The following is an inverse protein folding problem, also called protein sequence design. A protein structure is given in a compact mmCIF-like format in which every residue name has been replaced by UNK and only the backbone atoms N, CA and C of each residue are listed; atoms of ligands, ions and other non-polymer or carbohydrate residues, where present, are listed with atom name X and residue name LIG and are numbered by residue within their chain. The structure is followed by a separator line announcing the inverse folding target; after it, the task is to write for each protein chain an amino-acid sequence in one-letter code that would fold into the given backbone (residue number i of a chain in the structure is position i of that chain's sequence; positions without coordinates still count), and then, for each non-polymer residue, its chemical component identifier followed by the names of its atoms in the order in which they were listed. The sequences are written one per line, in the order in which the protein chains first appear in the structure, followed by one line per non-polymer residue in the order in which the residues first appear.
data_IF_670615877955
#
_entry.id   IF_670615877955
#
_cell.length_a   1.000
_cell.length_b   1.000
_cell.length_c   1.000
_cell.angle_alpha   90.00
_cell.angle_beta   90.00
_cell.angle_gamma   90.00
#
_symmetry.space_group_name_H-M   'P 1'
#
loop_
_entity.id
_entity.type
_entity.pdbx_description
1 polymer ?
#
# COMPACT_ATOMS: atom_id res chain seq x y z
N UNK A 1 -0.23 6.30 24.14
CA UNK A 1 1.03 6.59 23.29
C UNK A 1 1.29 6.79 21.62
N UNK A 2 1.75 7.28 21.24
CA UNK A 2 1.97 7.81 20.03
C UNK A 2 2.42 6.93 18.91
N UNK A 3 2.35 5.42 18.57
CA UNK A 3 2.66 4.83 17.99
C UNK A 3 2.36 5.44 16.09
N UNK A 4 1.30 6.21 16.45
CA UNK A 4 1.05 6.71 15.38
C UNK A 4 1.98 7.44 14.61
N UNK A 5 3.05 7.97 15.17
CA UNK A 5 3.85 8.80 14.65
C UNK A 5 4.99 7.84 14.54
N UNK A 6 5.70 8.57 13.03
CA UNK A 6 6.45 7.52 12.43
C UNK A 6 8.12 8.17 12.52
N UNK A 7 8.71 8.43 13.47
CA UNK A 7 9.60 9.40 13.50
C UNK A 7 10.32 8.90 12.83
N UNK A 8 11.38 9.83 12.31
CA UNK A 8 12.78 9.86 11.30
C UNK A 8 12.84 8.68 10.33
N UNK A 9 10.91 8.34 9.88
CA UNK A 9 11.27 7.11 9.20
C UNK A 9 11.50 5.17 9.36
N UNK A 10 11.35 5.53 11.10
CA UNK A 10 11.20 4.42 11.55
C UNK A 10 10.36 3.14 11.14
N UNK A 11 9.32 3.28 10.99
CA UNK A 11 8.30 2.36 10.14
C UNK A 11 8.85 2.03 8.90
N UNK A 12 9.30 2.75 8.39
CA UNK A 12 9.78 2.56 6.51
C UNK A 12 11.27 1.81 6.71
N UNK A 13 12.19 1.89 7.67
CA UNK A 13 13.28 1.41 8.13
C UNK A 13 12.29 -0.07 8.07
N UNK A 14 12.24 -0.42 9.38
CA UNK A 14 11.16 -2.12 9.60
C UNK A 14 10.67 -2.70 8.81
N UNK A 15 10.04 -1.64 7.82
CA UNK A 15 9.67 -2.15 6.59
C UNK A 15 10.65 -3.13 5.73
N UNK A 16 11.31 -2.51 5.41
CA UNK A 16 12.46 -2.65 4.50
C UNK A 16 14.05 -3.47 5.63
N UNK A 17 13.94 -3.69 6.10
CA UNK A 17 14.83 -4.27 6.80
C UNK A 17 14.21 -5.82 6.72
N UNK A 18 12.84 -6.72 6.46
CA UNK A 18 11.78 -7.63 6.66
C UNK A 18 11.77 -7.66 5.72
N UNK A 19 11.35 -7.18 4.70
CA UNK A 19 10.53 -7.34 3.12
C UNK A 19 11.45 -6.52 2.26
N UNK A 20 11.85 -7.49 1.17
CA UNK A 20 12.53 -6.65 -0.11
C UNK A 20 11.20 -6.40 -0.78
N UNK A 21 11.03 -5.01 -1.13
CA UNK A 21 9.86 -4.63 -2.27
C UNK A 21 10.59 -4.31 -3.16
N UNK A 22 11.68 -4.34 -3.81
CA UNK A 22 12.42 -4.09 -5.03
C UNK A 22 11.66 -4.82 -6.01
N UNK A 23 10.95 -4.45 -6.83
CA UNK A 23 10.61 -5.03 -7.99
C UNK A 23 9.61 -5.94 -7.93
N UNK A 24 8.88 -5.74 -6.69
CA UNK A 24 8.00 -7.11 -6.39
C UNK A 24 6.57 -6.18 -6.97
N UNK A 25 5.72 -7.65 -6.75
CA UNK A 25 4.24 -7.28 -7.15
C UNK A 25 3.27 -7.10 -5.82
N UNK A 26 3.08 -5.69 -5.30
CA UNK A 26 2.71 -5.87 -3.77
C UNK A 26 0.87 -5.18 -3.77
N UNK A 27 0.66 -6.51 -3.05
CA UNK A 27 -1.08 -6.15 -2.54
C UNK A 27 -0.91 -5.81 -1.29
N UNK A 28 -2.05 -4.30 -1.30
CA UNK A 28 -2.25 -3.71 -0.14
C UNK A 28 -3.53 -3.62 0.34
N UNK A 29 -3.63 -4.61 1.64
CA UNK A 29 -5.24 -4.66 1.76
C UNK A 29 -5.55 -3.83 3.05
N UNK A 30 -6.71 -2.96 2.79
CA UNK A 30 -6.73 -1.92 3.75
C UNK A 30 -5.71 -0.81 4.28
N UNK A 31 -5.54 -0.23 2.70
CA UNK A 31 -4.74 0.93 2.18
C UNK A 31 -4.95 2.07 2.63
N UNK A 32 -6.37 2.83 3.39
CA UNK A 32 -7.13 3.76 3.65
C UNK A 32 -6.21 4.68 2.66
N UNK A 33 -6.07 6.24 3.11
CA UNK A 33 -5.45 6.46 1.93
C UNK A 33 -3.92 6.58 1.58
N UNK A 34 -3.50 6.00 1.66
CA UNK A 34 -2.15 5.39 1.32
C UNK A 34 -1.19 5.49 2.44
N UNK A 35 -1.27 5.95 3.35
CA UNK A 35 -0.15 5.97 4.75
C UNK A 35 0.89 5.32 4.49
N UNK A 36 0.76 3.87 4.22
CA UNK A 36 1.81 2.88 4.30
C UNK A 36 2.34 2.41 3.32
N UNK A 37 1.52 3.01 2.27
CA UNK A 37 1.76 2.30 1.03
C UNK A 37 3.51 3.27 -0.02
N UNK A 38 3.29 4.36 0.63
CA UNK A 38 4.25 5.54 -0.24
C UNK A 38 5.26 4.73 0.67
N UNK A 39 5.50 4.30 1.96
CA UNK A 39 7.10 3.57 2.82
C UNK A 39 7.39 2.45 1.80
N UNK A 40 6.42 2.33 1.27
CA UNK A 40 7.29 1.30 -0.08
C UNK A 40 7.32 1.00 -1.45
N UNK A 41 6.39 1.48 -2.06
CA UNK A 41 5.61 1.63 -3.15
C UNK A 41 6.71 2.03 -3.94
N UNK A 42 7.34 3.05 -4.28
CA UNK A 42 8.71 3.63 -5.10
C UNK A 42 9.58 2.91 -5.49
N UNK A 43 10.05 1.79 -5.11
CA UNK A 43 10.76 0.83 -5.43
C UNK A 43 9.99 -0.72 -6.01
N UNK A 44 8.67 -0.89 -5.77
CA UNK A 44 7.74 -1.87 -6.29
C UNK A 44 7.84 -1.99 -7.45
N UNK A 45 7.68 -2.88 -8.42
CA UNK A 45 7.51 -2.93 -9.83
C UNK A 45 5.64 -2.85 -10.17
N UNK A 46 4.77 -3.11 -9.09
CA UNK A 46 3.35 -3.14 -9.12
C UNK A 46 2.82 -2.95 -7.76
N UNK A 47 2.13 -1.91 -7.28
CA UNK A 47 1.59 -2.23 -6.00
C UNK A 47 -0.22 -1.77 -6.04
N UNK A 48 -0.67 -2.64 -5.85
CA UNK A 48 -2.16 -2.25 -5.78
C UNK A 48 -2.87 -2.56 -4.26
N UNK A 49 -3.76 -1.30 -4.02
CA UNK A 49 -4.26 -1.28 -2.34
C UNK A 49 -5.46 -1.21 -2.88
N UNK A 50 -5.84 -1.55 -1.65
CA UNK A 50 -7.57 -1.88 -1.52
C UNK A 50 -8.25 -1.34 -0.59
N UNK A 51 -9.34 -0.48 -0.80
CA UNK A 51 -10.24 -0.40 0.50
C UNK A 51 -11.34 -0.46 0.39
N UNK A 52 -12.31 -0.74 1.45
CA UNK A 52 -13.56 -0.91 1.39
C UNK A 52 -14.12 0.71 1.30
N UNK A 53 -12.89 1.99 2.02
CA UNK A 53 -13.70 3.02 1.93
C UNK A 53 -13.38 3.72 0.73
N UNK A 54 -14.72 4.24 -0.19
CA UNK A 54 -14.00 4.88 -1.62
C UNK A 54 -14.00 6.44 -0.97
N UNK A 55 -13.86 6.61 0.15
CA UNK A 55 -13.62 8.73 0.33
C UNK A 55 -11.86 8.05 0.18
N UNK A 56 -11.59 7.44 1.25
CA UNK A 56 -9.80 7.35 1.45
C UNK A 56 -9.51 6.73 -0.07
N UNK A 57 -9.81 5.89 -0.49
CA UNK A 57 -9.15 5.59 -2.00
C UNK A 57 -9.51 6.83 -2.50
N UNK A 58 -10.05 7.34 -2.45
CA UNK A 58 -10.85 9.09 -3.65
C UNK A 58 -8.88 9.85 -3.15
N UNK A 59 -8.90 10.04 -1.76
CA UNK A 59 -8.02 10.52 -1.37
C UNK A 59 -6.45 9.73 -1.71
N UNK A 60 -6.26 8.68 -1.53
CA UNK A 60 -5.27 8.03 -2.13
C UNK A 60 -4.60 8.12 -3.43
N UNK A 61 -5.79 8.59 -4.40
CA UNK A 61 -5.35 8.46 -5.73
C UNK A 61 -4.91 9.90 -5.43
N UNK A 62 -5.41 10.98 -4.76
CA UNK A 62 -5.54 12.29 -5.25
C UNK A 62 -3.80 12.69 -4.72
N UNK A 63 -3.25 12.01 -3.58
CA UNK A 63 -2.29 12.85 -3.11
C UNK A 63 -0.98 11.52 -4.05
N UNK A 64 -1.13 10.75 -4.66
CA UNK A 64 -0.46 9.83 -5.44
C UNK A 64 0.96 10.64 -6.38
N UNK A 65 1.84 10.07 -6.15
CA UNK A 65 2.78 11.44 -6.51
C UNK A 65 3.12 11.13 -7.86
N UNK A 66 3.57 12.31 -8.43
CA UNK A 66 3.33 11.56 -10.30
C UNK A 66 3.92 10.39 -10.77
N UNK A 67 5.30 10.23 -10.26
CA UNK A 67 6.11 9.75 -10.74
C UNK A 67 5.51 8.16 -9.98
N UNK A 68 4.53 7.97 -9.70
CA UNK A 68 4.22 6.48 -9.13
C UNK A 68 3.10 6.51 -10.11
N UNK A 69 2.00 6.71 -10.74
CA UNK A 69 1.32 6.53 -11.66
C UNK A 69 1.07 5.79 -12.30
N UNK A 70 2.73 4.98 -12.50
CA UNK A 70 2.66 3.50 -13.64
C UNK A 70 2.34 2.77 -13.08
N UNK A 71 3.08 2.02 -11.98
CA UNK A 71 2.15 1.19 -11.06
C UNK A 71 2.09 1.19 -9.56
N UNK A 72 1.55 2.58 -9.20
CA UNK A 72 0.49 2.46 -8.15
C UNK A 72 -0.13 2.43 -8.18
N UNK A 73 -1.11 1.71 -7.90
CA UNK A 73 -3.12 2.06 -8.37
C UNK A 73 -3.40 1.67 -6.84
N UNK A 74 -4.98 2.58 -7.03
CA UNK A 74 -5.76 2.40 -5.45
C UNK A 74 -7.30 1.86 -6.02
N UNK A 75 -8.24 1.57 -5.68
CA UNK A 75 -9.20 0.32 -5.66
C UNK A 75 -9.88 0.65 -4.73
N UNK A 76 -11.54 0.27 -4.82
CA UNK A 76 -12.53 0.16 -3.47
C UNK A 76 -12.78 -1.19 -4.03
N UNK A 77 -12.49 -1.72 -2.34
CA UNK A 77 -13.04 -3.26 -2.80
C UNK A 77 -12.91 -3.57 -1.73
N UNK A 78 -13.62 -5.16 -0.89
CA UNK A 78 -13.16 -5.58 0.32
C UNK A 78 -12.35 -7.14 0.30
N UNK A 79 -11.64 -7.08 1.49
CA UNK A 79 -10.89 -8.16 1.58
C UNK A 79 -11.31 -9.56 0.67
N UNK A 80 -12.49 -9.63 1.38
CA UNK A 80 -13.63 -11.18 0.52
C UNK A 80 -13.72 -10.84 -0.92
N UNK A 81 -13.76 -9.61 -1.33
CA UNK A 81 -14.19 -9.59 -2.41
C UNK A 81 -12.78 -8.77 -3.57
N UNK A 82 -11.71 -9.55 -3.95
CA UNK A 82 -10.81 -8.59 -4.62
C UNK A 82 -10.75 -9.56 -5.61
N UNK A 83 -10.47 -8.23 -6.77
CA UNK A 83 -10.59 -8.83 -8.12
C UNK A 83 -9.48 -9.22 -9.24
N UNK A 84 -8.33 -9.66 -8.49
CA UNK A 84 -6.83 -10.08 -8.93
C UNK A 84 -6.79 -11.92 -9.03
N UNK A 85 -5.98 -11.89 -9.65
CA UNK A 85 -5.68 -13.48 -9.03
C UNK A 85 -4.59 -13.09 -8.18
N UNK A 86 -4.33 -14.36 -7.03
CA UNK A 86 -3.85 -14.31 -6.03
C UNK A 86 -2.06 -14.32 -6.73
N UNK A 87 -1.89 -15.03 -8.35
CA UNK A 87 -0.51 -15.11 -8.54
C UNK A 87 0.27 -13.92 -9.54
N UNK A 88 -0.84 -13.08 -9.40
CA UNK A 88 -0.45 -11.57 -9.95
C UNK A 88 0.51 -11.29 -8.71
N UNK A 89 0.26 -11.59 -7.53
CA UNK A 89 1.44 -10.34 -6.48
C UNK A 89 2.20 -11.30 -5.61
N UNK A 90 3.31 -10.62 -5.26
CA UNK A 90 4.40 -11.79 -4.47
C UNK A 90 4.37 -11.28 -3.45
N UNK A 91 3.81 -10.27 -2.62
CA UNK A 91 3.70 -9.80 -1.11
C UNK A 91 2.36 -9.11 -1.51
N UNK A 92 1.71 -9.82 -0.06
CA UNK A 92 0.57 -9.28 0.44
C UNK A 92 0.83 -8.65 1.82
N UNK A 93 0.02 -7.26 2.32
CA UNK A 93 0.13 -6.69 3.24
C UNK A 93 -1.20 -6.83 3.72
N UNK A 94 -1.57 -6.96 5.54
CA UNK A 94 -2.77 -6.29 5.32
C UNK A 94 -2.33 -5.09 6.81
N UNK A 95 -3.54 -4.16 5.61
CA UNK A 95 -3.08 -2.78 6.48
C UNK A 95 -4.04 -2.24 7.21
N UNK A 96 -5.18 -2.48 7.09
CA UNK A 96 -5.77 -1.78 7.99
C UNK A 96 -5.65 -1.82 9.91
N UNK A 97 -6.53 -0.65 9.92
CA UNK A 97 -5.60 -0.31 11.18
C UNK A 97 -5.85 -1.25 12.37
N UNK A 98 -5.01 -1.87 12.84
CA UNK A 98 -5.38 -2.47 13.96
C UNK A 98 -5.96 -1.78 15.60
#
# INVERSE_FOLDING_TARGET
MSLQKDPEGFEKKILHKFVDFTNAHVLEIGCGEGRLTWKYAAVSNLTVGFDPDQNAVRIARADSPSDSRGHVHFAQASASNIPFSKETFNIAILAWSL
#
